data_IF_241586358743
#
_entry.id   IF_241586358743
#
_cell.length_a   1.000
_cell.length_b   1.000
_cell.length_c   1.000
_cell.angle_alpha   90.00
_cell.angle_beta   90.00
_cell.angle_gamma   90.00
#
_symmetry.space_group_name_H-M   'P 1'
#
loop_
_entity.id
_entity.type
_entity.pdbx_description
1 polymer ?
#
# COMPACT_ATOMS: atom_id res chain seq x y z
N UNK A 1 5.85 7.98 3.74
CA UNK A 1 7.03 7.23 2.31
C UNK A 1 8.24 8.41 2.88
N UNK A 2 9.68 7.18 2.31
CA UNK A 2 10.60 7.91 1.95
C UNK A 2 11.02 8.09 0.20
N UNK A 3 10.79 9.27 -0.35
CA UNK A 3 11.44 9.84 -1.77
C UNK A 3 12.78 10.03 -2.25
N UNK A 4 13.00 9.62 -3.38
CA UNK A 4 14.40 10.20 -3.44
C UNK A 4 14.83 10.26 -5.20
N UNK A 5 15.38 11.08 -5.38
CA UNK A 5 15.61 11.03 -7.14
C UNK A 5 16.56 9.68 -7.45
N UNK A 6 15.75 9.30 -8.78
CA UNK A 6 16.28 8.23 -9.30
C UNK A 6 18.15 7.91 -8.77
N UNK A 7 19.09 9.46 -9.55
CA UNK A 7 20.02 9.38 -9.95
C UNK A 7 21.21 9.95 -8.48
N UNK A 8 20.15 10.17 -7.38
CA UNK A 8 20.83 10.59 -5.95
C UNK A 8 21.41 9.26 -5.21
N UNK A 9 22.33 9.60 -3.69
CA UNK A 9 23.05 8.62 -2.96
C UNK A 9 22.07 7.92 -2.29
N UNK A 10 21.72 6.72 -2.32
CA UNK A 10 20.73 6.21 -1.20
C UNK A 10 21.03 6.49 0.38
N UNK A 11 22.61 6.04 0.31
CA UNK A 11 24.02 6.30 1.89
C UNK A 11 23.37 7.93 2.01
N UNK A 12 23.16 8.84 1.70
CA UNK A 12 23.08 10.13 2.13
C UNK A 12 21.74 10.27 2.45
N UNK A 13 21.81 10.63 3.86
CA UNK A 13 20.36 10.99 4.54
C UNK A 13 19.69 12.03 3.66
N UNK A 14 20.36 13.11 3.44
CA UNK A 14 20.05 14.07 2.85
C UNK A 14 19.45 13.98 1.25
N UNK A 15 19.36 13.19 0.90
CA UNK A 15 18.65 12.32 -0.58
C UNK A 15 17.19 12.20 -0.52
N UNK A 16 17.16 11.51 0.75
CA UNK A 16 15.46 11.70 0.93
C UNK A 16 14.68 12.45 1.71
N UNK A 17 13.88 12.71 1.43
CA UNK A 17 12.36 13.28 1.40
C UNK A 17 11.59 12.79 2.23
N UNK A 18 11.37 13.10 3.51
CA UNK A 18 10.03 12.46 4.37
C UNK A 18 8.12 12.95 3.81
N UNK A 19 7.48 12.21 3.52
CA UNK A 19 6.16 12.54 2.80
C UNK A 19 5.59 13.11 4.44
N UNK A 20 5.13 14.19 4.80
CA UNK A 20 4.50 14.46 6.23
C UNK A 20 3.25 13.89 6.82
N UNK A 21 2.20 13.21 5.71
CA UNK A 21 1.34 12.46 6.36
C UNK A 21 1.61 11.37 5.66
N UNK A 22 0.60 9.98 6.45
CA UNK A 22 0.44 8.61 6.07
C UNK A 22 0.36 8.66 4.92
N UNK A 23 1.12 7.88 3.84
CA UNK A 23 0.59 7.71 2.45
C UNK A 23 -0.48 6.10 2.23
N UNK A 24 -0.63 5.50 3.51
CA UNK A 24 -1.82 4.53 3.48
C UNK A 24 -1.88 4.62 4.81
N UNK A 25 -3.34 4.28 5.16
CA UNK A 25 -4.03 4.16 6.59
C UNK A 25 -4.77 3.52 7.08
N UNK A 26 -5.06 3.04 8.35
CA UNK A 26 -6.73 2.42 8.31
C UNK A 26 -7.74 3.35 7.86
N UNK A 27 -8.82 2.82 7.58
CA UNK A 27 -10.02 2.85 7.01
C UNK A 27 -11.22 2.61 7.71
N UNK A 28 -12.22 3.70 8.62
CA UNK A 28 -12.96 3.26 9.97
C UNK A 28 -14.06 2.82 8.89
N UNK A 29 -14.56 3.52 7.38
CA UNK A 29 -15.44 3.50 6.96
C UNK A 29 -15.60 2.17 5.97
N UNK A 30 -14.38 1.15 5.54
CA UNK A 30 -14.06 0.38 5.00
C UNK A 30 -13.82 -1.06 6.12
N UNK A 31 -14.02 -0.71 7.51
CA UNK A 31 -13.74 -1.66 8.48
C UNK A 31 -12.10 -2.34 8.38
N UNK A 32 -11.33 -1.51 8.04
CA UNK A 32 -9.90 -2.09 8.21
C UNK A 32 -8.49 -1.20 9.03
N UNK A 33 -8.18 -2.08 9.93
CA UNK A 33 -7.27 -1.46 11.24
C UNK A 33 -6.07 -2.01 11.02
N UNK A 34 -5.27 -1.02 11.23
CA UNK A 34 -3.95 -1.40 11.52
C UNK A 34 -2.77 -1.94 10.21
N UNK A 35 -3.41 -1.25 9.63
CA UNK A 35 -2.37 -1.46 8.17
C UNK A 35 -1.60 -1.71 8.20
N UNK A 36 0.03 -2.18 7.44
CA UNK A 36 1.46 -1.86 7.57
C UNK A 36 2.32 -2.98 7.26
N UNK A 37 3.27 -3.02 7.35
CA UNK A 37 4.57 -4.05 6.76
C UNK A 37 4.24 -4.58 5.19
N UNK A 38 4.26 -3.52 4.62
CA UNK A 38 3.28 -4.02 3.12
C UNK A 38 5.12 -4.16 2.28
N UNK A 39 4.40 -4.95 1.09
CA UNK A 39 5.85 -5.12 0.06
C UNK A 39 4.84 -5.11 -1.52
N UNK A 40 5.50 -4.68 -2.41
CA UNK A 40 5.06 -4.64 -3.54
C UNK A 40 5.15 -5.81 -4.67
N UNK A 41 4.30 -6.03 -5.65
CA UNK A 41 4.03 -7.00 -6.49
C UNK A 41 3.83 -6.33 -8.00
N UNK A 42 4.06 -6.97 -9.26
CA UNK A 42 3.60 -7.16 -10.63
C UNK A 42 1.91 -7.94 -10.55
N UNK A 43 1.05 -7.85 -11.62
CA UNK A 43 -0.07 -8.81 -11.74
C UNK A 43 1.15 -9.56 -13.04
N UNK A 44 0.38 -10.80 -13.17
CA UNK A 44 1.33 -11.97 -14.44
C UNK A 44 1.67 -11.35 -15.58
N UNK A 45 1.07 -10.42 -16.01
CA UNK A 45 0.99 -9.66 -17.60
C UNK A 45 2.29 -8.42 -17.23
N UNK A 46 2.56 -7.67 -16.00
CA UNK A 46 3.25 -6.67 -15.40
C UNK A 46 2.85 -5.40 -16.20
N UNK A 47 1.29 -5.40 -16.27
CA UNK A 47 0.58 -4.57 -16.21
C UNK A 47 0.31 -3.37 -15.04
N UNK A 48 -0.26 -4.15 -14.04
CA UNK A 48 -0.71 -3.29 -12.51
C UNK A 48 0.52 -3.54 -11.79
N UNK A 49 0.44 -2.19 -10.94
CA UNK A 49 1.00 -2.52 -9.65
C UNK A 49 0.47 -2.75 -8.76
N UNK A 50 0.73 -3.92 -7.77
CA UNK A 50 -0.06 -4.15 -6.67
C UNK A 50 0.78 -4.05 -5.06
N UNK A 51 -0.04 -3.42 -4.06
CA UNK A 51 0.83 -3.43 -2.81
C UNK A 51 0.09 -4.53 -2.05
N UNK A 52 0.85 -5.42 -1.38
CA UNK A 52 0.73 -6.58 0.05
C UNK A 52 0.69 -5.72 1.03
N UNK A 53 -0.10 -5.63 1.93
CA UNK A 53 -0.28 -5.11 3.16
C UNK A 53 -0.81 -6.33 4.37
N UNK A 54 -1.18 -6.42 5.16
CA UNK A 54 -1.33 -6.74 6.93
C UNK A 54 -2.54 -5.65 6.96
N UNK A 55 -3.37 -6.45 7.83
CA UNK A 55 -4.57 -5.38 8.70
C UNK A 55 -5.34 -6.37 9.36
N UNK A 56 -6.24 -5.77 10.49
CA UNK A 56 -7.13 -6.24 11.04
C UNK A 56 -8.16 -5.16 10.63
N UNK A 57 -9.70 -6.54 10.87
CA UNK A 57 -10.88 -6.70 10.03
C UNK A 57 -11.55 -5.33 11.75
N UNK A 58 -11.20 -5.28 12.58
CA UNK A 58 -11.68 -4.33 13.83
C UNK A 58 -10.79 -3.98 14.66
N UNK A 59 -11.34 -2.88 15.19
CA UNK A 59 -10.20 -1.88 15.90
C UNK A 59 -10.16 -2.81 17.68
N UNK A 60 -9.31 -3.10 17.79
CA UNK A 60 -8.68 -3.79 19.51
C UNK A 60 -8.58 -5.30 19.32
N UNK A 61 -8.77 -5.83 18.01
CA UNK A 61 -8.38 -7.10 17.97
C UNK A 61 -6.80 -7.22 18.11
N UNK A 62 -6.90 -8.51 18.63
CA UNK A 62 -5.64 -9.24 18.93
C UNK A 62 -4.51 -8.84 17.37
N UNK A 63 -3.65 -8.99 17.33
CA UNK A 63 -2.35 -8.91 16.40
C UNK A 63 -2.68 -10.36 15.65
N UNK A 64 -2.60 -11.61 16.14
CA UNK A 64 -2.74 -12.89 16.25
C UNK A 64 -3.52 -13.06 14.43
N UNK A 65 -4.44 -12.23 14.44
CA UNK A 65 -5.67 -11.80 13.59
C UNK A 65 -5.53 -10.78 12.92
N UNK A 66 -4.01 -10.80 12.04
CA UNK A 66 -3.61 -9.69 10.92
C UNK A 66 -3.89 -11.09 9.75
N UNK A 67 -4.69 -10.17 8.84
CA UNK A 67 -4.68 -10.86 7.27
C UNK A 67 -3.84 -10.17 6.21
N UNK A 68 -3.27 -11.20 5.84
CA UNK A 68 -2.50 -10.47 4.50
C UNK A 68 -3.47 -10.19 3.67
N UNK A 69 -3.19 -8.73 2.99
CA UNK A 69 -4.73 -7.91 2.06
C UNK A 69 -3.34 -7.64 1.09
N UNK A 70 -3.94 -7.30 -0.35
CA UNK A 70 -3.91 -7.22 -1.71
C UNK A 70 -4.28 -6.32 -2.87
N UNK A 71 -3.99 -4.80 -2.75
CA UNK A 71 -4.66 -3.83 -3.87
C UNK A 71 -4.48 -3.56 -5.36
N UNK A 72 -4.55 -3.42 -5.86
CA UNK A 72 -4.15 -2.75 -7.33
C UNK A 72 -3.86 -0.72 -6.69
N UNK A 73 -2.42 -0.51 -7.21
CA UNK A 73 -2.83 0.71 -6.64
C UNK A 73 -2.23 1.26 -8.19
N UNK A 74 -2.07 3.35 -7.80
CA UNK A 74 -2.17 3.94 -8.85
C UNK A 74 -0.73 4.67 -8.69
N UNK A 75 -1.01 5.51 -9.98
CA UNK A 75 0.16 6.76 -10.02
C UNK A 75 0.14 7.76 -9.85
N UNK A 76 0.65 9.30 -9.34
CA UNK A 76 0.17 10.64 -9.21
C UNK A 76 0.93 11.13 -10.66
N UNK A 77 0.51 11.85 -11.64
CA UNK A 77 1.22 12.84 -12.68
C UNK A 77 2.38 13.14 -11.91
N UNK A 78 3.21 13.21 -10.69
CA UNK A 78 4.47 13.78 -10.19
C UNK A 78 5.32 12.18 -9.77
N UNK A 79 4.53 10.76 -10.66
CA UNK A 79 5.33 10.25 -10.46
C UNK A 79 5.27 9.21 -9.06
N UNK A 80 4.88 9.64 -8.32
CA UNK A 80 4.44 9.14 -7.01
C UNK A 80 3.61 8.31 -6.60
N UNK A 81 3.56 6.99 -5.90
CA UNK A 81 2.61 6.13 -6.07
C UNK A 81 1.15 6.90 -5.41
N UNK A 82 -0.14 6.33 -5.97
CA UNK A 82 -1.54 6.48 -5.52
C UNK A 82 -2.01 5.15 -4.26
N UNK A 83 -2.03 4.69 -3.40
CA UNK A 83 -2.38 3.51 -2.52
C UNK A 83 -4.19 3.94 -2.29
N UNK A 84 -4.74 5.12 -2.45
CA UNK A 84 -5.93 5.11 -2.13
C UNK A 84 -6.01 4.81 -0.76
N UNK A 85 -7.46 3.75 -0.10
CA UNK A 85 -7.99 3.73 0.74
C UNK A 85 -7.77 2.21 0.81
N UNK A 86 -7.87 1.24 2.12
CA UNK A 86 -7.52 0.03 1.81
C UNK A 86 -9.19 -0.42 2.49
N UNK A 87 -9.08 -1.51 0.73
CA UNK A 87 -10.47 -1.88 0.72
C UNK A 87 -10.83 -2.79 1.85
N UNK A 88 -12.10 -3.01 1.80
CA UNK A 88 -12.99 -3.79 2.85
C UNK A 88 -12.97 -5.41 2.39
N UNK A 89 -13.58 -5.73 3.83
CA UNK A 89 -13.97 -7.41 2.95
C UNK A 89 -14.67 -7.39 2.47
N UNK A 90 -15.77 -7.01 2.11
CA UNK A 90 -17.15 -6.94 0.79
C UNK A 90 -16.58 -6.22 -0.28
N UNK A 91 -15.60 -6.04 -0.56
CA UNK A 91 -15.09 -5.50 -1.90
C UNK A 91 -14.92 -6.44 -2.83
N UNK A 92 -15.30 -5.92 -4.15
CA UNK A 92 -15.29 -6.78 -4.95
C UNK A 92 -14.02 -6.45 -5.93
N UNK A 93 -13.14 -7.08 -5.81
CA UNK A 93 -11.45 -7.18 -5.74
C UNK A 93 -11.48 -8.15 -7.21
N UNK A 94 -11.26 -7.37 -8.68
CA UNK A 94 -10.56 -7.60 -9.27
C UNK A 94 -9.88 -9.01 -9.60
N UNK A 95 -9.84 -9.84 -10.09
CA UNK A 95 -8.51 -10.45 -10.06
C UNK A 95 -7.19 -9.81 -10.83
N UNK A 96 -6.19 -10.15 -10.59
CA UNK A 96 -5.20 -9.12 -11.35
C UNK A 96 -4.90 -9.42 -12.93
N UNK A 97 -4.93 -8.52 -13.74
CA UNK A 97 -4.47 -8.86 -14.99
C UNK A 97 -3.27 -9.93 -15.44
N UNK A 98 -4.14 -10.57 -16.56
CA UNK A 98 -2.86 -11.31 -16.97
C UNK A 98 -3.46 -13.03 -16.36
N UNK A 99 -4.53 -13.13 -15.48
CA UNK A 99 -4.78 -14.17 -14.55
C UNK A 99 -6.00 -15.25 -15.67
#
# INVERSE_FOLDING_TARGET
MLTMEDSADPMAAGSWTKTMQPVFKKSVENGVYATGHNSFTKSPDDQEDWMVYHALHAPGVETKHRATRIQKFGWHPDGTPDFGAPYGDAFDLKVPSGE
#
